data_IF_653834001972
#
_entry.id   IF_653834001972
#
_cell.length_a   1.000
_cell.length_b   1.000
_cell.length_c   1.000
_cell.angle_alpha   90.00
_cell.angle_beta   90.00
_cell.angle_gamma   90.00
#
_symmetry.space_group_name_H-M   'P 1'
#
loop_
_entity.id
_entity.type
_entity.pdbx_description
1 polymer ?
#
# COMPACT_ATOMS: atom_id res chain seq x y z
N UNK A 1 -7.10 -28.81 -8.31
CA UNK A 1 -8.03 -28.15 -7.90
C UNK A 1 -7.61 -27.13 -6.71
N UNK A 2 -6.65 -26.11 -7.07
CA UNK A 2 -6.17 -25.50 -6.12
C UNK A 2 -7.51 -24.51 -5.57
N UNK A 3 -7.88 -24.46 -4.11
CA UNK A 3 -8.83 -23.60 -3.23
C UNK A 3 -8.23 -21.83 -3.71
N UNK A 4 -8.93 -21.47 -4.11
CA UNK A 4 -9.56 -20.16 -4.22
C UNK A 4 -9.89 -19.38 -2.79
N UNK A 5 -8.71 -19.08 -2.02
CA UNK A 5 -8.71 -18.85 -0.88
C UNK A 5 -9.70 -17.11 -1.02
N UNK A 6 -11.26 -17.53 -0.35
CA UNK A 6 -11.93 -16.45 -0.50
C UNK A 6 -11.61 -14.61 -0.79
N UNK A 7 -12.38 -14.05 -1.71
CA UNK A 7 -12.05 -13.12 -2.54
C UNK A 7 -12.28 -12.35 -1.51
N UNK A 8 -11.45 -12.14 -0.71
CA UNK A 8 -10.71 -10.75 0.11
C UNK A 8 -10.95 -9.51 -0.51
N UNK A 9 -11.93 -8.68 -0.46
CA UNK A 9 -12.08 -7.12 -0.99
C UNK A 9 -10.58 -6.38 -0.64
N UNK A 10 -9.63 -6.39 -1.38
CA UNK A 10 -8.39 -5.50 -0.94
C UNK A 10 -8.88 -3.80 -0.58
N UNK A 11 -9.48 -3.64 0.54
CA UNK A 11 -9.81 -2.27 0.58
C UNK A 11 -8.47 -1.12 0.98
N UNK A 12 -7.37 -1.51 0.70
CA UNK A 12 -6.03 -0.77 1.26
C UNK A 12 -5.62 0.08 0.11
N UNK A 13 -4.52 0.95 0.19
CA UNK A 13 -4.26 2.40 -0.34
C UNK A 13 -2.82 2.06 -0.57
N UNK A 14 -2.61 1.76 -1.36
CA UNK A 14 -0.86 1.51 -1.84
C UNK A 14 0.08 3.04 -2.24
N UNK A 15 0.78 3.33 -1.70
CA UNK A 15 1.78 4.40 -1.92
C UNK A 15 3.39 3.74 -1.90
N UNK A 16 3.13 3.56 -3.75
CA UNK A 16 4.64 3.46 -4.22
C UNK A 16 6.02 4.35 -4.01
N UNK A 17 6.47 4.08 -3.15
CA UNK A 17 7.81 4.99 -2.41
C UNK A 17 8.98 4.42 -4.02
N UNK A 18 9.67 4.69 -4.12
CA UNK A 18 11.12 4.35 -4.79
C UNK A 18 11.94 3.98 -4.12
N UNK A 19 12.91 2.32 -4.26
CA UNK A 19 13.23 2.44 -3.33
C UNK A 19 14.61 3.01 -2.30
N UNK A 20 14.74 3.87 -3.04
CA UNK A 20 15.69 5.22 -2.11
C UNK A 20 14.60 6.20 -1.60
N UNK A 21 13.43 6.09 -1.52
CA UNK A 21 13.12 7.22 -0.84
C UNK A 21 13.26 7.44 1.01
N UNK A 22 13.37 8.45 1.10
CA UNK A 22 13.83 8.94 3.15
C UNK A 22 12.52 8.74 3.26
N UNK A 23 11.14 8.31 2.90
CA UNK A 23 9.90 8.04 3.16
C UNK A 23 9.89 6.96 3.93
N UNK A 24 10.57 5.73 2.68
CA UNK A 24 10.61 4.21 3.18
C UNK A 24 11.62 4.31 5.01
N UNK A 25 11.66 5.06 5.41
CA UNK A 25 12.65 4.62 6.69
C UNK A 25 11.70 5.56 7.70
N UNK A 26 11.03 6.23 7.37
CA UNK A 26 9.98 6.49 8.38
C UNK A 26 9.28 5.94 9.12
N UNK A 27 8.93 5.21 10.75
CA UNK A 27 8.11 4.46 11.03
C UNK A 27 6.40 4.61 10.95
N UNK A 28 6.48 3.82 10.49
CA UNK A 28 4.73 4.16 10.33
C UNK A 28 3.45 4.69 11.32
N UNK A 29 3.95 4.71 12.18
CA UNK A 29 3.76 5.41 13.29
C UNK A 29 3.74 7.11 13.49
N UNK A 30 4.89 7.40 12.55
CA UNK A 30 5.24 8.85 12.40
C UNK A 30 4.41 8.94 10.81
N UNK A 31 4.13 8.41 9.97
CA UNK A 31 3.32 8.59 9.19
C UNK A 31 2.22 8.40 9.08
N UNK A 32 1.79 8.15 10.36
CA UNK A 32 -0.03 7.83 10.40
C UNK A 32 -0.32 9.19 11.03
N UNK A 33 0.71 9.81 11.42
CA UNK A 33 0.54 11.46 12.67
C UNK A 33 0.42 12.15 11.76
N UNK A 34 1.72 11.88 10.45
CA UNK A 34 1.57 13.14 9.42
C UNK A 34 0.63 13.17 8.61
N UNK A 35 -0.09 12.27 8.07
CA UNK A 35 -1.53 11.94 7.79
C UNK A 35 -2.39 12.21 8.34
N UNK A 36 -2.59 12.32 9.57
CA UNK A 36 -3.88 12.68 10.28
C UNK A 36 -4.34 14.01 10.28
N UNK A 37 -2.50 14.45 10.64
CA UNK A 37 -2.10 16.04 10.85
C UNK A 37 -2.55 17.03 9.25
N UNK A 38 -1.56 16.37 8.47
CA UNK A 38 -1.90 16.65 6.95
C UNK A 38 -3.41 16.80 6.18
N UNK A 39 -3.67 15.85 6.39
CA UNK A 39 -4.73 15.54 5.22
C UNK A 39 -6.01 15.65 5.85
N UNK A 40 -6.46 15.66 7.23
CA UNK A 40 -7.69 16.07 7.95
C UNK A 40 -8.09 14.72 7.92
N UNK A 41 -7.71 14.30 8.28
CA UNK A 41 -8.09 12.16 8.07
C UNK A 41 -8.25 12.48 9.72
N UNK A 42 -9.92 12.33 10.10
CA UNK A 42 -10.17 11.58 11.40
C UNK A 42 -9.31 10.51 11.80
N UNK A 43 -9.15 10.41 13.45
CA UNK A 43 -8.06 9.39 13.54
C UNK A 43 -8.59 7.87 13.66
N UNK A 44 -10.06 7.80 13.38
CA UNK A 44 -10.47 6.75 12.86
C UNK A 44 -10.88 6.21 11.72
N UNK A 45 -10.47 7.04 10.42
CA UNK A 45 -10.62 6.79 8.82
C UNK A 45 -9.28 5.74 8.74
N UNK A 46 -7.93 5.90 9.28
CA UNK A 46 -7.29 5.30 9.00
C UNK A 46 -6.91 3.63 10.10
N UNK A 47 -7.21 2.55 10.06
CA UNK A 47 -6.81 1.76 10.92
C UNK A 47 -5.39 1.48 11.21
N UNK A 48 -4.54 1.55 10.37
CA UNK A 48 -3.37 0.96 10.55
C UNK A 48 -2.65 1.45 9.60
N UNK A 49 -1.35 1.66 9.00
CA UNK A 49 -0.22 1.81 8.00
C UNK A 49 0.62 0.61 7.71
N UNK A 50 0.98 0.11 7.12
CA UNK A 50 1.83 -1.27 6.86
C UNK A 50 2.80 -0.84 5.86
N UNK A 51 4.32 -1.00 6.46
CA UNK A 51 5.73 -0.98 5.77
C UNK A 51 5.57 -1.99 4.47
N UNK A 52 5.56 -1.78 3.17
CA UNK A 52 5.67 -3.06 2.76
C UNK A 52 6.96 -2.76 1.73
N UNK A 53 7.95 -3.61 0.70
CA UNK A 53 9.09 -3.70 0.10
C UNK A 53 8.64 -2.61 -0.70
N UNK A 54 7.94 -1.96 -1.24
CA UNK A 54 7.96 -0.76 -2.22
C UNK A 54 7.24 0.14 -2.02
N UNK A 55 7.00 0.30 -0.87
CA UNK A 55 6.49 1.59 -0.01
C UNK A 55 5.54 1.64 0.98
N UNK A 56 4.82 1.76 1.20
CA UNK A 56 3.50 2.10 2.24
C UNK A 56 1.83 1.65 1.99
N UNK A 57 1.28 0.83 3.04
CA UNK A 57 0.00 0.40 2.69
C UNK A 57 -0.45 1.06 3.44
N UNK A 58 -1.73 1.92 3.14
CA UNK A 58 -3.10 2.39 4.03
C UNK A 58 -3.78 1.42 4.40
N UNK A 59 -4.30 1.16 5.36
CA UNK A 59 -5.17 0.07 6.01
C UNK A 59 -6.66 1.09 6.45
N UNK A 60 -7.25 1.75 5.25
CA UNK A 60 -8.57 2.46 5.87
C UNK A 60 -9.76 1.36 6.94
N UNK A 61 -10.55 1.93 7.73
CA UNK A 61 -11.71 1.33 8.29
C UNK A 61 -12.84 1.06 8.03
N UNK A 62 -13.11 1.88 6.34
CA UNK A 62 -14.48 1.00 5.79
C UNK A 62 -13.93 1.14 4.40
N UNK A 63 -14.82 0.75 3.85
CA UNK A 63 -14.97 1.53 2.14
C UNK A 63 -14.93 2.50 2.03
N UNK A 64 -15.75 3.35 2.50
CA UNK A 64 -16.36 4.82 2.51
C UNK A 64 -14.76 5.79 2.74
N UNK A 65 -14.28 5.58 3.62
CA UNK A 65 -12.88 5.63 4.04
C UNK A 65 -12.17 5.62 3.34
N UNK A 66 -11.67 4.13 2.77
CA UNK A 66 -11.13 4.56 1.29
C UNK A 66 -11.23 5.28 0.57
N UNK A 67 -12.51 5.80 0.03
CA UNK A 67 -12.69 6.31 -0.91
C UNK A 67 -12.36 8.03 -0.26
N UNK A 68 -12.72 8.12 0.87
CA UNK A 68 -12.23 9.51 1.34
C UNK A 68 -10.83 10.08 1.24
N UNK A 69 -9.81 8.36 1.69
CA UNK A 69 -8.76 8.78 1.60
C UNK A 69 -8.00 8.95 0.11
N UNK A 70 -8.28 8.16 -0.72
CA UNK A 70 -8.49 8.32 -1.93
C UNK A 70 -8.86 9.74 -3.03
N UNK A 71 -9.50 10.04 -2.86
CA UNK A 71 -10.17 11.85 -3.34
C UNK A 71 -8.56 12.65 -2.49
N UNK A 72 -8.33 12.37 -1.35
CA UNK A 72 -7.09 13.03 -1.12
C UNK A 72 -5.61 12.71 -1.76
N UNK A 73 -5.58 11.35 -2.70
CA UNK A 73 -4.63 10.87 -2.92
C UNK A 73 -3.46 12.02 -3.83
N UNK A 74 -3.71 13.41 -4.44
CA UNK A 74 -3.32 14.37 -4.45
C UNK A 74 -2.20 15.01 -3.33
N UNK A 75 -2.80 14.97 -2.54
CA UNK A 75 -2.44 15.60 -0.87
C UNK A 75 -1.35 14.26 -0.54
N UNK A 76 -1.48 13.06 -0.40
CA UNK A 76 -1.04 12.25 -0.07
C UNK A 76 0.15 12.03 -0.59
N UNK A 77 0.55 11.80 -2.06
CA UNK A 77 1.60 12.39 -2.98
C UNK A 77 2.29 13.20 -3.03
N UNK A 78 1.54 13.95 -2.77
CA UNK A 78 2.54 15.50 -1.80
C UNK A 78 3.48 15.47 -0.63
N UNK A 79 2.62 14.87 0.00
CA UNK A 79 3.48 14.60 1.60
C UNK A 79 4.44 13.47 1.62
N UNK A 80 3.93 12.41 0.48
CA UNK A 80 5.13 11.08 1.04
C UNK A 80 5.87 11.06 -0.11
N UNK A 81 5.50 11.36 -1.10
CA UNK A 81 5.81 11.67 -2.47
C UNK A 81 5.24 9.76 -3.46
N UNK A 82 5.55 9.92 -4.63
CA UNK A 82 5.22 8.49 -5.08
C UNK A 82 4.29 8.27 -6.07
N UNK A 83 3.73 7.06 -6.26
CA UNK A 83 2.41 6.75 -6.71
C UNK A 83 1.63 6.15 -5.26
N UNK A 84 0.16 6.42 -5.66
CA UNK A 84 -1.17 6.35 -4.97
C UNK A 84 -1.63 5.32 -5.75
N UNK A 85 -2.17 4.25 -5.18
CA UNK A 85 -3.12 3.42 -6.07
C UNK A 85 -3.98 2.98 -5.06
N UNK A 86 -5.10 2.58 -5.74
CA UNK A 86 -6.03 1.40 -4.78
C UNK A 86 -5.20 0.18 -5.32
N UNK A 87 -5.91 -1.18 -4.21
CA UNK A 87 -5.52 -2.19 -4.24
C UNK A 87 -7.23 -2.73 -4.78
N UNK A 88 -7.24 -2.65 -5.86
CA UNK A 88 -8.66 -3.25 -6.40
C UNK A 88 -8.51 -4.85 -6.83
N UNK A 89 -6.84 -5.56 -6.60
CA UNK A 89 -7.05 -6.95 -6.99
C UNK A 89 -5.28 -7.31 -6.29
N UNK A 90 -5.58 -7.06 -5.12
CA UNK A 90 -4.77 -8.41 -4.71
C UNK A 90 -4.43 -9.37 -4.20
N UNK A 91 -4.08 -10.43 -5.43
CA UNK A 91 -4.03 -12.16 -5.73
C UNK A 91 -3.13 -12.08 -4.36
N UNK A 92 -3.81 -12.82 -3.71
CA UNK A 92 -2.35 -13.58 -2.88
C UNK A 92 -1.81 -14.96 -3.89
N UNK A 93 -0.28 -15.20 -4.37
CA UNK A 93 -0.03 -16.51 -4.83
C UNK A 93 0.43 -16.84 -3.39
N UNK A 94 0.43 -18.31 -2.91
CA UNK A 94 1.20 -18.69 -2.48
C UNK A 94 2.42 -19.75 -3.74
N UNK A 95 3.28 -19.57 -3.91
CA UNK A 95 4.48 -19.87 -4.33
C UNK A 95 5.24 -21.03 -3.77
N UNK A 96 4.59 -22.27 -3.85
CA UNK A 96 5.29 -23.59 -2.99
C UNK A 96 7.02 -23.63 -3.43
N UNK A 97 7.24 -22.82 -4.38
CA UNK A 97 8.89 -23.24 -5.20
C UNK A 97 9.07 -21.72 -5.52
N UNK A 98 9.23 -21.12 -4.71
CA UNK A 98 10.34 -19.50 -4.69
C UNK A 98 11.68 -20.02 -5.40
N UNK A 99 11.36 -19.38 -7.19
CA UNK A 99 12.38 -19.55 -7.84
C UNK A 99 13.85 -18.98 -7.16
N UNK A 100 14.82 -19.73 -7.20
CA UNK A 100 16.41 -19.31 -6.65
C UNK A 100 16.84 -18.20 -7.40
N UNK A 101 16.39 -18.15 -8.55
CA UNK A 101 16.45 -17.13 -9.92
C UNK A 101 15.87 -16.25 -10.60
N UNK A 102 15.24 -14.97 -10.39
CA UNK A 102 14.04 -14.69 -11.13
C UNK A 102 14.96 -14.10 -12.35
N UNK A 103 15.04 -14.76 -13.77
CA UNK A 103 15.16 -14.47 -15.38
C UNK A 103 14.43 -13.18 -15.59
N UNK A 104 14.85 -12.43 -16.44
CA UNK A 104 13.90 -11.10 -16.99
C UNK A 104 13.31 -12.47 -18.29
N UNK A 105 12.34 -11.65 -18.51
CA UNK A 105 10.69 -12.76 -19.55
C UNK A 105 11.63 -12.13 -21.03
N UNK A 106 12.47 -11.39 -21.22
CA UNK A 106 13.28 -11.03 -22.34
C UNK A 106 14.83 -11.93 -22.16
N UNK A 107 14.95 -13.12 -21.53
CA UNK A 107 16.01 -14.21 -20.89
C UNK A 107 17.00 -13.16 -20.50
N UNK A 108 17.03 -11.80 -20.01
CA UNK A 108 18.31 -11.22 -20.07
C UNK A 108 18.42 -11.41 -18.15
N UNK A 109 19.49 -11.25 -17.31
CA UNK A 109 19.81 -11.87 -16.07
C UNK A 109 19.77 -11.15 -14.89
#
# INVERSE_FOLDING_TARGET
MQQLGARKLHNRIFVGLPADHPSSMHHAHAVKAALSRKIDLGKESVKTIQKVKSGLAIVPSTAEQRNNIFDKAKAIKSILGGSVEIAEQWMTYVVDHVPRNLQSLDGNK
#
